data_IF_889233059690
#
_entry.id   IF_889233059690
#
_cell.length_a   1.000
_cell.length_b   1.000
_cell.length_c   1.000
_cell.angle_alpha   90.00
_cell.angle_beta   90.00
_cell.angle_gamma   90.00
#
_symmetry.space_group_name_H-M   'P 1'
#
loop_
_entity.id
_entity.type
_entity.pdbx_description
1 polymer ?
#
# COMPACT_ATOMS: atom_id res chain seq x y z
N UNK A 1 11.05 13.06 -14.35
CA UNK A 1 10.66 13.00 -12.68
C UNK A 1 12.42 12.49 -11.94
N UNK A 2 12.29 13.76 -10.92
CA UNK A 2 13.58 13.76 -10.25
C UNK A 2 14.04 12.57 -9.76
N UNK A 3 14.95 12.48 -9.22
CA UNK A 3 15.65 10.71 -8.12
C UNK A 3 14.92 10.56 -7.23
N UNK A 4 14.62 11.57 -6.88
CA UNK A 4 14.22 11.30 -5.49
C UNK A 4 12.59 10.82 -5.26
N UNK A 5 11.93 11.35 -6.09
CA UNK A 5 10.38 10.76 -6.59
C UNK A 5 10.49 9.65 -7.53
N UNK A 6 11.47 8.95 -8.21
CA UNK A 6 11.25 8.00 -8.45
C UNK A 6 11.58 6.75 -7.35
N UNK A 7 12.70 7.35 -6.69
CA UNK A 7 12.68 6.34 -5.39
C UNK A 7 11.49 5.91 -4.35
N UNK A 8 10.52 7.31 -4.09
CA UNK A 8 9.71 7.23 -3.80
C UNK A 8 8.66 6.34 -4.41
N UNK A 9 8.27 6.12 -5.22
CA UNK A 9 6.89 5.55 -6.29
C UNK A 9 7.37 4.57 -5.95
N UNK A 10 8.56 4.04 -6.66
CA UNK A 10 9.07 2.67 -6.09
C UNK A 10 9.13 1.62 -5.25
N UNK A 11 9.26 2.69 -3.88
CA UNK A 11 9.10 1.56 -2.71
C UNK A 11 7.65 2.06 -2.20
N UNK A 12 6.51 2.81 -2.96
CA UNK A 12 5.50 2.10 -2.24
C UNK A 12 4.61 1.29 -1.94
N UNK A 13 4.42 0.52 -2.88
CA UNK A 13 4.31 -1.38 -2.25
C UNK A 13 5.07 -1.80 -0.71
N UNK A 14 6.51 -1.55 -0.08
CA UNK A 14 7.07 -1.96 0.97
C UNK A 14 6.35 -0.74 1.66
N UNK A 15 5.78 0.09 1.98
CA UNK A 15 5.02 0.67 3.04
C UNK A 15 3.23 0.16 3.20
N UNK A 16 3.36 -0.75 2.86
CA UNK A 16 2.26 -2.33 2.90
C UNK A 16 2.40 -2.71 4.61
N UNK A 17 1.64 -2.41 5.40
CA UNK A 17 2.21 -3.15 6.88
C UNK A 17 0.71 -4.17 7.03
N UNK A 18 0.49 -5.14 7.57
CA UNK A 18 -0.11 -6.11 8.03
C UNK A 18 -1.24 -5.21 9.06
N UNK A 19 -2.21 -4.57 9.48
CA UNK A 19 -3.44 -4.15 10.06
C UNK A 19 -2.96 -4.62 11.67
N UNK A 20 -3.49 -4.20 12.11
CA UNK A 20 -3.66 -4.46 13.99
C UNK A 20 -4.11 -4.00 14.56
N UNK A 21 -4.51 -4.20 16.23
CA UNK A 21 -5.16 -3.83 17.01
C UNK A 21 -6.56 -3.35 16.60
N UNK A 22 -7.66 -2.15 17.41
CA UNK A 22 -8.97 -1.86 17.24
C UNK A 22 -8.67 -0.91 16.46
N UNK A 23 -10.27 -0.55 15.92
CA UNK A 23 -10.06 0.37 14.62
C UNK A 23 -9.65 1.26 14.38
N UNK A 24 -8.75 2.46 15.55
CA UNK A 24 -7.99 3.31 14.69
C UNK A 24 -6.63 2.80 14.47
N UNK A 25 -6.05 2.00 15.02
CA UNK A 25 -5.10 1.37 14.60
C UNK A 25 -4.96 0.32 13.53
N UNK A 26 -6.05 -0.25 13.39
CA UNK A 26 -6.55 -0.98 11.98
C UNK A 26 -6.35 0.34 10.72
N UNK A 27 -7.44 1.19 10.97
CA UNK A 27 -7.23 2.20 9.61
C UNK A 27 -5.80 2.95 9.67
N UNK A 28 -4.79 2.90 10.96
CA UNK A 28 -3.71 4.03 10.13
C UNK A 28 -2.77 3.21 9.21
N UNK A 29 -2.53 1.36 9.06
CA UNK A 29 -2.38 0.27 8.88
C UNK A 29 -3.23 0.50 7.67
N UNK A 30 -4.32 0.11 7.07
CA UNK A 30 -5.38 -0.38 6.10
C UNK A 30 -5.06 1.37 5.05
N UNK A 31 -5.56 2.49 5.43
CA UNK A 31 -5.32 3.72 5.00
C UNK A 31 -4.43 3.91 3.27
N UNK A 32 -3.06 3.84 4.14
CA UNK A 32 -2.05 3.42 3.56
C UNK A 32 -1.81 2.38 2.08
N UNK A 33 -2.45 1.26 2.34
CA UNK A 33 -2.42 0.75 1.44
C UNK A 33 -3.03 0.97 0.53
N UNK A 34 -4.78 1.21 1.12
CA UNK A 34 -5.99 1.46 -0.26
C UNK A 34 -5.56 2.70 -1.13
N UNK A 35 -4.90 3.55 -0.56
CA UNK A 35 -4.29 4.91 -1.47
C UNK A 35 -2.96 4.10 -2.38
N UNK A 36 -1.98 3.47 -1.65
CA UNK A 36 -1.28 3.22 -2.15
C UNK A 36 -1.03 1.86 -3.63
N UNK A 37 -2.28 1.34 -3.68
CA UNK A 37 -2.74 0.36 -4.36
C UNK A 37 -3.27 1.49 -5.04
N UNK A 38 -4.17 1.96 -4.85
CA UNK A 38 -4.82 3.20 -5.86
C UNK A 38 -4.02 3.99 -6.59
N UNK A 39 -2.92 4.68 -6.42
CA UNK A 39 -1.58 5.20 -7.00
C UNK A 39 -1.41 4.11 -7.80
N UNK A 40 -0.49 2.75 -7.36
CA UNK A 40 0.15 2.09 -8.02
C UNK A 40 -0.71 1.38 -9.46
N UNK A 41 -1.97 1.59 -9.12
CA UNK A 41 -2.78 0.87 -10.51
C UNK A 41 -2.85 1.93 -11.21
N UNK A 42 -2.83 3.13 -11.05
CA UNK A 42 -3.14 4.57 -11.69
C UNK A 42 -1.90 4.74 -12.49
N UNK A 43 -0.83 4.32 -11.99
CA UNK A 43 0.89 5.09 -12.64
C UNK A 43 1.06 3.37 -13.65
N UNK A 44 0.09 2.22 -13.41
CA UNK A 44 0.89 1.45 -14.00
C UNK A 44 1.98 0.73 -13.17
N UNK A 45 2.59 0.97 -12.61
CA UNK A 45 3.64 0.25 -11.73
C UNK A 45 3.19 -0.69 -10.73
N UNK A 46 1.99 -0.81 -10.80
CA UNK A 46 1.65 -2.29 -10.11
C UNK A 46 2.37 -3.54 -10.30
N UNK A 47 3.30 -3.99 -9.18
CA UNK A 47 3.34 -5.38 -8.93
C UNK A 47 2.71 -6.11 -8.66
N UNK A 48 2.79 -7.36 -8.96
CA UNK A 48 1.92 -9.08 -8.85
C UNK A 48 2.41 -8.97 -6.65
N UNK A 49 3.38 -8.82 -6.48
CA UNK A 49 3.77 -9.44 -4.93
C UNK A 49 3.16 -7.88 -4.07
N UNK A 50 2.82 -6.49 -5.13
CA UNK A 50 2.19 -5.62 -4.40
C UNK A 50 0.93 -5.72 -4.15
N UNK A 51 0.06 -6.19 -5.21
CA UNK A 51 -1.11 -6.23 -5.01
C UNK A 51 -1.39 -7.55 -4.67
N UNK A 52 -0.85 -8.45 -4.54
CA UNK A 52 -0.90 -9.95 -3.31
C UNK A 52 -1.01 -9.53 -1.72
N UNK A 53 0.00 -8.74 -1.70
CA UNK A 53 0.02 -8.34 -0.05
C UNK A 53 -0.87 -7.41 -0.14
N UNK A 54 -1.18 -6.35 -0.56
CA UNK A 54 -2.60 -5.42 -0.23
C UNK A 54 -4.04 -6.10 -0.09
N UNK A 55 -4.09 -6.98 -0.91
CA UNK A 55 -5.18 -7.69 -1.29
C UNK A 55 -5.34 -8.29 0.28
N UNK A 56 -4.33 -9.21 0.54
CA UNK A 56 -4.64 -9.88 1.30
C UNK A 56 -4.74 -9.42 3.44
N UNK A 57 -3.61 -7.98 3.06
CA UNK A 57 -3.87 -6.97 4.19
C UNK A 57 -4.73 -6.43 4.35
N UNK A 58 -5.89 -5.68 3.21
CA UNK A 58 -6.76 -4.85 3.24
C UNK A 58 -7.99 -6.21 3.88
N UNK A 59 -7.69 -7.51 3.38
CA UNK A 59 -9.34 -8.48 3.87
C UNK A 59 -9.01 -8.54 5.60
N UNK A 60 -7.54 -8.10 5.79
CA UNK A 60 -7.49 -8.35 7.60
C UNK A 60 -7.80 -6.75 8.01
N UNK A 61 -7.95 -5.63 7.28
CA UNK A 61 -8.40 -4.67 8.01
C UNK A 61 -9.91 -4.66 8.15
N UNK A 62 -10.51 -5.44 6.80
CA UNK A 62 -11.75 -5.43 6.91
C UNK A 62 -12.90 -6.00 7.83
#
# INVERSE_FOLDING_TARGET
MGQAVSCVLHGVGDMFHKPWGCGEQTMIATAPIVYGMYFLMQTGTMEAQHEQKGVEFMRYGS
#
